data_IF_645902171919
#
_entry.id   IF_645902171919
#
_cell.length_a   1.000
_cell.length_b   1.000
_cell.length_c   1.000
_cell.angle_alpha   90.00
_cell.angle_beta   90.00
_cell.angle_gamma   90.00
#
_symmetry.space_group_name_H-M   'P 1'
#
loop_
_entity.id
_entity.type
_entity.pdbx_description
1 polymer ?
#
# COMPACT_ATOMS: atom_id res chain seq x y z
N UNK A 1 -5.90 -10.05 14.59
CA UNK A 1 -5.89 -8.92 14.26
C UNK A 1 -4.63 -8.18 13.65
N UNK A 2 -4.72 -8.16 12.27
CA UNK A 2 -4.13 -6.85 12.09
C UNK A 2 -2.34 -6.56 12.13
N UNK A 3 -1.74 -7.65 11.40
CA UNK A 3 -0.26 -7.57 11.30
C UNK A 3 0.00 -6.33 10.57
N UNK A 4 -0.49 -5.90 9.71
CA UNK A 4 -0.77 -5.12 8.39
C UNK A 4 -1.07 -3.41 9.17
N UNK A 5 -1.66 -2.96 10.11
CA UNK A 5 -2.35 -2.45 10.76
C UNK A 5 -0.84 -1.90 12.01
N UNK A 6 -0.48 -2.98 12.34
CA UNK A 6 0.38 -3.15 13.63
C UNK A 6 1.32 -1.93 12.91
N UNK A 7 1.66 -2.40 11.28
CA UNK A 7 3.01 -1.61 10.64
C UNK A 7 2.44 0.13 10.89
N UNK A 8 1.42 0.21 10.35
CA UNK A 8 1.05 1.74 10.62
C UNK A 8 0.67 2.01 11.54
N UNK A 9 0.66 1.63 12.62
CA UNK A 9 0.31 2.11 13.84
C UNK A 9 1.49 1.45 14.98
N UNK A 10 2.73 2.15 14.40
CA UNK A 10 4.02 1.81 14.83
C UNK A 10 4.13 2.81 15.87
N UNK A 11 4.91 2.45 17.25
CA UNK A 11 5.21 3.57 18.06
C UNK A 11 6.31 4.68 17.45
N UNK A 12 7.37 4.77 16.88
CA UNK A 12 7.91 5.19 16.06
C UNK A 12 7.08 6.69 14.94
N UNK A 13 6.60 6.06 14.77
CA UNK A 13 5.31 7.49 13.29
C UNK A 13 4.34 7.70 14.05
N UNK A 14 3.96 7.51 15.09
CA UNK A 14 2.69 8.23 16.33
C UNK A 14 3.06 9.65 15.90
N UNK A 15 4.07 10.48 15.93
CA UNK A 15 4.08 11.57 15.63
C UNK A 15 3.91 12.04 14.21
N UNK A 16 4.06 11.29 13.09
CA UNK A 16 3.52 11.13 11.57
C UNK A 16 2.05 11.19 11.65
N UNK A 17 1.26 10.57 12.66
CA UNK A 17 0.26 10.15 12.25
C UNK A 17 -1.03 11.43 13.27
N UNK A 18 -0.42 11.73 14.50
CA UNK A 18 -0.77 12.52 15.14
C UNK A 18 -1.10 14.15 15.86
N UNK A 19 0.65 14.21 14.84
CA UNK A 19 0.43 15.87 15.12
C UNK A 19 0.16 16.97 14.82
N UNK A 20 -0.27 16.62 13.52
CA UNK A 20 -0.92 17.51 12.62
C UNK A 20 -2.53 17.53 13.05
N UNK A 21 -3.10 16.94 13.38
CA UNK A 21 -4.26 17.12 14.32
C UNK A 21 -4.13 17.24 15.92
N UNK A 22 -3.42 17.27 16.59
CA UNK A 22 -2.87 17.66 17.37
C UNK A 22 -2.80 19.76 17.41
N UNK A 23 -1.76 20.00 16.22
CA UNK A 23 -1.74 20.73 16.14
C UNK A 23 -2.93 21.90 15.91
N UNK A 24 -4.07 21.44 15.23
CA UNK A 24 -5.31 21.55 14.80
C UNK A 24 -6.13 21.74 16.14
N UNK A 25 -6.04 21.17 16.86
CA UNK A 25 -6.61 21.36 18.14
C UNK A 25 -6.05 21.91 19.33
N UNK A 26 -4.82 22.60 18.91
CA UNK A 26 -4.61 23.69 19.74
C UNK A 26 -3.37 23.07 21.15
N UNK A 27 -3.06 21.79 20.63
CA UNK A 27 -2.76 20.90 21.61
C UNK A 27 -0.96 20.37 21.48
N UNK A 28 -0.83 20.99 20.53
CA UNK A 28 0.97 20.85 19.92
C UNK A 28 1.04 22.51 19.98
N UNK A 29 2.35 22.87 20.51
CA UNK A 29 3.36 23.84 20.43
C UNK A 29 3.80 23.76 19.10
N UNK A 30 4.13 25.33 18.90
CA UNK A 30 4.90 25.73 17.52
C UNK A 30 6.23 25.13 17.52
N UNK A 31 7.17 24.85 18.68
CA UNK A 31 8.68 24.21 18.11
C UNK A 31 8.26 22.40 18.02
N UNK A 32 7.18 22.11 18.76
CA UNK A 32 6.72 20.62 18.59
C UNK A 32 6.31 20.10 17.21
N UNK A 33 5.90 21.49 16.67
CA UNK A 33 5.53 21.46 15.22
C UNK A 33 6.55 21.50 14.17
N UNK A 34 7.09 22.68 14.50
CA UNK A 34 8.31 22.77 13.31
C UNK A 34 9.13 21.70 13.09
N UNK A 35 9.50 20.84 14.33
CA UNK A 35 10.54 19.63 14.14
C UNK A 35 10.16 18.51 13.81
N UNK A 36 8.55 18.77 13.70
CA UNK A 36 7.70 17.77 12.95
C UNK A 36 7.48 17.67 11.31
N UNK A 37 7.65 18.88 10.89
CA UNK A 37 7.33 19.44 10.00
C UNK A 37 8.85 19.34 8.77
N UNK A 38 9.43 19.58 9.84
CA UNK A 38 10.99 19.57 9.33
C UNK A 38 10.94 17.83 9.25
N UNK A 39 10.64 17.14 9.71
CA UNK A 39 11.21 15.70 10.08
C UNK A 39 10.39 15.33 8.93
N UNK A 40 9.05 16.02 8.55
CA UNK A 40 8.27 15.12 7.36
C UNK A 40 8.73 15.57 6.10
N UNK A 41 9.23 16.69 6.16
CA UNK A 41 10.02 17.75 5.00
C UNK A 41 11.20 16.28 4.32
N UNK A 42 12.27 16.34 5.53
CA UNK A 42 13.20 15.32 5.08
C UNK A 42 12.82 13.49 4.54
N UNK A 43 11.70 13.43 5.44
CA UNK A 43 11.13 11.76 4.87
C UNK A 43 10.36 12.37 3.50
N UNK A 44 9.87 12.93 3.04
CA UNK A 44 9.33 13.31 1.60
C UNK A 44 10.07 13.55 0.50
N UNK A 45 11.52 14.34 1.19
CA UNK A 45 12.12 14.94 -0.04
C UNK A 45 13.15 13.13 -0.52
N UNK A 46 13.54 12.82 0.77
CA UNK A 46 14.30 11.67 0.81
C UNK A 46 13.42 10.38 -0.12
N UNK A 47 12.35 9.86 0.29
CA UNK A 47 11.34 9.32 -0.51
C UNK A 47 11.40 9.50 -2.21
N UNK A 48 11.19 10.70 -2.64
CA UNK A 48 11.30 11.44 -3.48
C UNK A 48 12.34 10.73 -4.44
N UNK A 49 13.73 11.20 -3.60
CA UNK A 49 15.27 10.38 -4.22
C UNK A 49 15.55 9.61 -4.26
N UNK A 50 14.78 8.85 -3.41
CA UNK A 50 14.89 6.87 -3.54
C UNK A 50 13.81 6.37 -4.88
N UNK A 51 12.82 7.14 -5.27
CA UNK A 51 12.10 7.12 -6.11
C UNK A 51 12.42 7.07 -7.23
N UNK A 52 13.20 8.08 -7.30
CA UNK A 52 13.73 8.41 -8.58
C UNK A 52 15.14 8.17 -8.82
N UNK A 53 15.91 7.83 -8.05
CA UNK A 53 17.14 7.31 -8.38
C UNK A 53 17.82 6.52 -9.23
N UNK A 54 18.52 6.08 -9.80
CA UNK A 54 18.73 4.99 -11.02
C UNK A 54 20.06 4.39 -10.40
N UNK A 55 19.70 3.44 -9.88
CA UNK A 55 21.14 2.42 -9.76
C UNK A 55 21.52 1.76 -10.58
N UNK A 56 23.15 1.18 -11.03
CA UNK A 56 23.31 0.24 -12.21
C UNK A 56 23.79 -1.10 -11.40
N UNK A 57 24.04 -1.60 -12.38
CA UNK A 57 24.34 -3.54 -12.09
C UNK A 57 26.34 -3.26 -11.22
N UNK A 58 26.63 -2.00 -11.78
CA UNK A 58 28.61 -1.94 -11.90
C UNK A 58 28.60 -1.86 -10.41
N UNK A 59 27.46 -0.89 -9.31
CA UNK A 59 27.74 -0.61 -8.13
C UNK A 59 27.29 -1.28 -7.13
N UNK A 60 25.86 -1.97 -7.78
CA UNK A 60 25.10 -2.90 -6.66
C UNK A 60 25.47 -4.72 -6.56
N UNK A 61 25.55 -4.80 -7.66
CA UNK A 61 26.11 -6.55 -7.69
C UNK A 61 27.22 -6.98 -6.43
N UNK A 62 28.45 -6.43 -6.42
CA UNK A 62 29.17 -6.90 -5.17
C UNK A 62 28.21 -7.18 -4.33
N UNK A 63 27.47 -6.30 -3.54
CA UNK A 63 26.65 -5.77 -2.35
C UNK A 63 25.41 -6.60 -2.49
N UNK A 64 24.82 -7.30 -3.38
CA UNK A 64 23.55 -8.09 -3.41
C UNK A 64 23.93 -9.36 -3.58
N UNK A 65 25.60 -9.69 -4.30
CA UNK A 65 25.59 -10.94 -4.10
C UNK A 65 26.39 -11.09 -2.62
N UNK A 66 26.78 -10.61 -1.61
CA UNK A 66 27.44 -10.90 -0.67
C UNK A 66 26.13 -11.26 0.60
N UNK A 67 24.95 -10.16 0.29
CA UNK A 67 23.99 -10.05 1.07
C UNK A 67 22.43 -11.66 0.22
N UNK A 68 23.68 -12.16 -0.47
CA UNK A 68 22.63 -13.66 -0.78
C UNK A 68 21.60 -13.34 -1.89
N UNK A 69 21.44 -12.32 -2.51
CA UNK A 69 20.26 -12.07 -3.32
C UNK A 69 20.83 -11.57 -4.78
N UNK A 70 19.84 -11.73 -5.57
CA UNK A 70 19.43 -11.54 -7.23
C UNK A 70 20.40 -10.26 -7.73
N UNK A 71 21.74 -10.48 -8.65
CA UNK A 71 22.08 -9.72 -9.16
C UNK A 71 20.86 -8.27 -10.52
N UNK A 72 21.37 -7.43 -10.64
CA UNK A 72 20.45 -6.69 -11.74
C UNK A 72 21.43 -6.88 -13.26
N UNK A 73 20.29 -6.80 -14.34
CA UNK A 73 20.53 -7.29 -15.65
C UNK A 73 20.12 -6.38 -16.64
N UNK A 74 20.14 -5.24 -15.61
CA UNK A 74 19.93 -3.47 -16.27
C UNK A 74 19.80 -2.61 -15.29
N UNK A 75 20.26 -1.18 -15.34
CA UNK A 75 19.90 -0.43 -14.58
C UNK A 75 18.29 0.09 -13.97
N UNK A 76 17.84 0.28 -12.80
CA UNK A 76 16.79 -0.17 -11.82
C UNK A 76 16.75 1.37 -11.46
N UNK A 77 15.37 1.64 -10.88
CA UNK A 77 15.41 2.79 -9.62
C UNK A 77 15.74 1.82 -8.48
N UNK A 78 16.31 2.88 -7.39
CA UNK A 78 17.11 2.36 -6.08
C UNK A 78 15.41 1.87 -5.08
N UNK A 79 14.62 2.62 -5.35
CA UNK A 79 13.02 1.89 -4.91
C UNK A 79 13.02 0.52 -4.97
N UNK A 80 13.28 0.10 -6.12
CA UNK A 80 13.01 -1.27 -6.16
C UNK A 80 13.85 -2.62 -5.59
N UNK A 81 15.11 -2.24 -4.84
CA UNK A 81 15.76 -3.02 -4.08
C UNK A 81 15.60 -2.91 -3.12
N UNK A 82 15.15 -1.66 -2.34
CA UNK A 82 14.61 -1.47 -0.98
C UNK A 82 13.68 -2.67 -0.59
N UNK A 83 12.67 -3.26 -1.08
CA UNK A 83 11.42 -4.45 -0.74
C UNK A 83 12.25 -5.61 -0.89
N UNK A 84 13.84 -5.75 -1.35
CA UNK A 84 13.99 -7.40 -0.95
C UNK A 84 14.50 -7.43 0.37
N UNK A 85 13.98 -8.40 1.28
CA UNK A 85 14.03 -8.91 2.69
C UNK A 85 15.54 -9.09 2.91
N UNK A 86 16.48 -9.55 2.63
CA UNK A 86 17.61 -9.57 2.40
C UNK A 86 18.49 -8.32 2.17
N UNK A 87 18.26 -7.38 2.28
CA UNK A 87 18.33 -5.50 2.16
C UNK A 87 17.61 -4.48 3.31
N UNK A 88 19.12 -3.89 3.79
CA UNK A 88 18.50 -2.47 4.50
C UNK A 88 18.87 -1.52 2.88
N UNK A 89 17.68 0.01 3.43
CA UNK A 89 18.49 0.85 2.88
C UNK A 89 19.92 1.44 3.19
N UNK A 90 20.48 1.18 4.13
CA UNK A 90 21.60 1.86 4.07
C UNK A 90 22.74 0.74 3.54
N UNK A 91 22.50 -0.64 2.97
CA UNK A 91 23.67 -1.21 2.35
C UNK A 91 23.32 -0.86 0.77
N UNK A 92 22.33 -0.47 0.15
CA UNK A 92 22.51 0.38 -1.16
C UNK A 92 22.92 1.75 -1.19
N UNK A 93 23.09 2.45 0.01
CA UNK A 93 24.02 3.85 0.53
C UNK A 93 24.86 3.39 0.19
N UNK A 94 25.24 2.50 1.11
CA UNK A 94 27.21 1.96 1.11
C UNK A 94 27.97 2.03 -0.44
N UNK A 95 27.01 1.14 -1.13
CA UNK A 95 27.23 0.65 -2.18
C UNK A 95 27.53 2.00 -3.64
N UNK A 96 26.55 2.90 -3.09
CA UNK A 96 26.80 3.97 -4.17
C UNK A 96 27.19 5.38 -3.81
N UNK A 97 28.55 5.97 -3.37
CA UNK A 97 28.77 7.27 -2.84
C UNK A 97 28.00 8.26 -2.95
N UNK A 98 27.32 8.45 -4.79
CA UNK A 98 27.09 9.74 -5.50
C UNK A 98 25.17 9.29 -4.50
N UNK A 99 24.79 8.11 -4.16
CA UNK A 99 23.60 8.10 -3.79
C UNK A 99 24.10 8.34 -2.27
N UNK A 100 24.59 8.19 -1.51
CA UNK A 100 24.66 8.57 -0.10
C UNK A 100 24.71 9.75 -0.03
N UNK A 101 25.83 10.42 -0.75
CA UNK A 101 25.97 12.11 -0.74
C UNK A 101 24.88 12.46 -1.01
N UNK A 102 24.30 12.48 -2.35
CA UNK A 102 22.80 13.04 -1.98
C UNK A 102 21.73 13.08 -0.66
N UNK A 103 21.43 11.64 -0.30
CA UNK A 103 20.95 11.72 0.52
C UNK A 103 21.26 12.44 2.33
N UNK A 104 22.90 12.47 2.62
CA UNK A 104 23.57 13.20 3.27
C UNK A 104 23.05 14.90 3.26
N UNK A 105 22.84 15.24 1.95
CA UNK A 105 22.63 16.40 1.71
C UNK A 105 21.52 16.96 1.92
N UNK A 106 20.08 15.81 2.49
CA UNK A 106 18.95 16.10 2.73
C UNK A 106 18.59 15.80 4.50
N UNK A 107 19.17 14.73 4.77
CA UNK A 107 19.02 14.17 6.24
C UNK A 107 20.31 13.30 6.86
N UNK A 108 20.82 12.82 7.94
CA UNK A 108 21.96 12.53 8.51
C UNK A 108 21.23 11.78 9.70
N UNK A 109 19.88 11.43 9.80
CA UNK A 109 19.07 11.29 10.83
C UNK A 109 18.44 9.72 10.51
N UNK A 110 19.19 8.80 11.16
CA UNK A 110 18.79 7.41 10.98
C UNK A 110 17.53 6.80 10.90
N UNK A 111 16.45 8.25 11.59
CA UNK A 111 15.35 7.70 11.94
C UNK A 111 14.43 8.27 10.71
N UNK A 112 14.92 9.02 9.89
CA UNK A 112 14.65 9.14 8.92
C UNK A 112 14.36 8.01 7.42
N UNK A 113 16.15 7.93 7.43
CA UNK A 113 16.15 7.00 6.84
C UNK A 113 15.04 5.54 7.15
N UNK A 114 14.88 5.11 8.30
CA UNK A 114 14.30 3.73 8.54
C UNK A 114 12.33 4.19 8.23
N UNK A 115 12.41 5.57 8.05
CA UNK A 115 11.00 5.82 8.16
C UNK A 115 10.92 5.43 6.05
N UNK A 116 11.89 6.21 5.96
CA UNK A 116 11.42 6.02 4.11
C UNK A 116 11.54 4.40 3.78
N UNK A 117 13.01 3.60 4.30
CA UNK A 117 12.80 2.31 3.92
C UNK A 117 11.28 1.61 4.42
N UNK A 118 10.84 1.43 5.51
CA UNK A 118 9.67 0.92 5.67
C UNK A 118 8.42 1.34 4.85
N UNK A 119 8.52 2.82 4.49
CA UNK A 119 7.29 3.25 3.32
C UNK A 119 7.27 2.15 2.48
N UNK A 120 8.93 2.30 1.92
CA UNK A 120 9.03 1.91 0.60
C UNK A 120 8.84 0.45 0.72
N UNK A 121 9.28 -0.38 1.59
CA UNK A 121 9.19 -1.94 2.01
C UNK A 121 7.34 -2.07 1.49
N UNK A 122 6.68 -1.27 2.54
CA UNK A 122 5.07 -1.07 2.60
C UNK A 122 4.48 -1.17 1.86
N UNK A 123 4.75 0.26 0.82
CA UNK A 123 3.49 0.60 -0.22
C UNK A 123 2.97 -0.33 -0.74
N UNK A 124 3.82 -1.85 -1.32
CA UNK A 124 3.16 -2.58 -2.39
C UNK A 124 2.11 -3.11 -1.45
N UNK A 125 2.38 -3.68 0.02
CA UNK A 125 1.33 -4.09 0.87
C UNK A 125 0.17 -2.88 1.25
N UNK A 126 0.35 -1.64 1.24
CA UNK A 126 -0.53 -1.04 1.71
C UNK A 126 -1.33 -0.37 0.07
N UNK A 127 -0.56 -0.38 -0.78
CA UNK A 127 -1.42 -0.24 -2.31
C UNK A 127 -2.51 -1.44 -2.37
N UNK A 128 -1.76 -2.65 -2.32
CA UNK A 128 -2.94 -3.52 -2.29
C UNK A 128 -3.81 -3.61 -1.14
N UNK A 129 -3.73 -3.51 -0.08
CA UNK A 129 -5.00 -3.15 0.85
C UNK A 129 -5.80 -2.11 0.66
N UNK A 130 -5.22 -0.66 0.07
CA UNK A 130 -6.35 0.20 -0.33
C UNK A 130 -6.82 -0.44 -1.52
N UNK A 131 -6.17 -0.74 -2.37
CA UNK A 131 -7.18 -1.11 -3.69
C UNK A 131 -8.02 -2.28 -3.59
N UNK A 132 -8.55 -3.13 -1.97
CA UNK A 132 -9.01 -4.24 -2.20
C UNK A 132 -9.79 -3.48 -0.87
N UNK A 133 -9.95 -2.33 -0.46
CA UNK A 133 -10.67 -1.81 0.26
C UNK A 133 -11.39 -1.07 -0.64
N UNK A 134 -10.62 -0.13 -1.64
CA UNK A 134 -11.61 0.81 -2.96
C UNK A 134 -12.68 -0.12 -3.17
N UNK A 135 -12.11 -1.57 -3.82
CA UNK A 135 -13.25 -2.37 -4.46
C UNK A 135 -13.98 -2.78 -3.86
N UNK A 136 -13.94 -3.62 -2.43
CA UNK A 136 -15.20 -3.67 -1.31
C UNK A 136 -15.78 -2.61 -1.31
N UNK A 137 -15.68 -1.80 -1.26
CA UNK A 137 -16.67 -0.13 -1.30
C UNK A 137 -17.29 0.13 -2.78
N UNK A 138 -16.40 -0.07 -3.82
CA UNK A 138 -17.82 -0.14 -4.90
C UNK A 138 -18.69 -1.29 -5.32
N UNK A 139 -17.89 -2.95 -5.05
CA UNK A 139 -19.21 -3.55 -4.26
C UNK A 139 -20.63 -2.96 -3.19
N UNK A 140 -19.56 -2.21 -2.32
CA UNK A 140 -21.03 -2.11 -1.74
C UNK A 140 -21.91 -1.13 -1.73
N UNK A 141 -21.89 -0.49 -2.68
CA UNK A 141 -22.43 0.64 -3.69
C UNK A 141 -22.55 0.43 -5.12
N UNK A 142 -22.78 -0.70 -5.45
CA UNK A 142 -23.22 -1.45 -6.74
C UNK A 142 -24.71 -1.78 -6.74
N UNK A 143 -25.70 -0.92 -7.41
CA UNK A 143 -27.11 -1.28 -7.77
C UNK A 143 -27.41 -2.62 -7.78
N UNK A 144 -28.04 -2.93 -7.45
CA UNK A 144 -28.83 -3.99 -8.11
C UNK A 144 -30.54 -3.69 -8.79
N UNK A 145 -30.29 -4.14 -10.46
CA UNK A 145 -32.04 -3.34 -10.64
C UNK A 145 -32.75 -4.14 -10.02
N UNK A 146 -33.70 -3.61 -9.64
CA UNK A 146 -35.09 -4.35 -9.04
C UNK A 146 -35.68 -5.00 -10.04
N UNK A 147 -35.75 -4.94 -10.95
CA UNK A 147 -36.41 -5.92 -12.18
C UNK A 147 -35.47 -7.24 -12.67
N UNK A 148 -34.41 -7.49 -12.07
CA UNK A 148 -33.34 -8.13 -12.45
C UNK A 148 -33.75 -9.78 -12.20
N UNK A 149 -33.80 -10.80 -13.61
CA UNK A 149 -34.17 -11.99 -13.44
C UNK A 149 -32.58 -12.49 -13.56
N UNK A 150 -32.10 -13.20 -12.78
CA UNK A 150 -31.53 -13.85 -11.99
C UNK A 150 -31.60 -16.03 -13.05
N UNK A 151 -32.76 -15.79 -13.32
CA UNK A 151 -33.00 -16.93 -13.87
C UNK A 151 -32.17 -17.07 -15.68
N UNK A 152 -32.07 -15.71 -16.06
CA UNK A 152 -31.79 -15.47 -17.15
C UNK A 152 -29.93 -15.13 -16.88
N UNK A 153 -29.28 -15.21 -16.08
CA UNK A 153 -27.72 -15.73 -15.76
C UNK A 153 -27.33 -16.67 -15.59
N UNK A 154 -26.85 -17.90 -16.85
CA UNK A 154 -26.37 -18.80 -16.75
C UNK A 154 -25.50 -19.53 -16.13
N UNK A 155 -24.22 -18.55 -15.60
CA UNK A 155 -23.14 -18.79 -15.01
C UNK A 155 -23.69 -18.66 -13.45
N UNK A 156 -24.49 -18.30 -12.93
CA UNK A 156 -24.85 -18.64 -11.52
C UNK A 156 -25.25 -19.94 -10.77
N UNK A 157 -24.54 -20.01 -10.07
CA UNK A 157 -25.26 -21.50 -9.41
C UNK A 157 -26.81 -21.76 -9.01
N UNK A 158 -26.84 -22.79 -8.90
CA UNK A 158 -28.11 -23.34 -8.52
C UNK A 158 -28.49 -22.58 -7.44
N UNK A 159 -27.97 -22.73 -6.31
CA UNK A 159 -28.16 -21.93 -4.72
C UNK A 159 -28.07 -20.51 -4.76
N UNK A 160 -27.37 -20.09 -5.85
CA UNK A 160 -26.78 -18.68 -5.98
C UNK A 160 -28.24 -18.09 -6.19
N UNK A 161 -28.80 -18.40 -7.59
CA UNK A 161 -30.39 -18.08 -8.17
C UNK A 161 -30.54 -18.09 -7.05
N UNK A 162 -31.35 -19.10 -6.66
CA UNK A 162 -32.75 -19.70 -5.54
C UNK A 162 -32.10 -18.21 -4.62
N UNK A 163 -31.42 -18.24 -3.69
CA UNK A 163 -30.72 -16.81 -2.41
C UNK A 163 -31.12 -15.85 -3.26
N UNK A 164 -31.10 -15.53 -4.07
CA UNK A 164 -31.24 -14.29 -4.96
C UNK A 164 -32.03 -13.53 -5.40
N UNK A 165 -32.83 -14.50 -5.85
CA UNK A 165 -34.45 -14.64 -6.11
C UNK A 165 -35.22 -14.44 -5.00
N UNK A 166 -34.65 -15.04 -4.08
CA UNK A 166 -35.48 -14.81 -2.86
C UNK A 166 -35.13 -13.86 -1.74
N UNK A 167 -34.16 -13.18 -1.86
CA UNK A 167 -33.91 -12.32 -1.10
C UNK A 167 -33.72 -11.03 -1.45
N UNK A 168 -33.71 -10.73 -3.08
CA UNK A 168 -33.62 -9.79 -3.71
C UNK A 168 -32.77 -8.47 -3.24
N UNK A 169 -31.56 -8.79 -3.13
CA UNK A 169 -30.56 -7.34 -2.81
C UNK A 169 -30.69 -6.36 -3.87
N UNK A 170 -30.46 -5.29 -2.83
CA UNK A 170 -30.15 -3.82 -3.54
C UNK A 170 -28.83 -3.49 -3.92
N UNK A 171 -27.95 -4.43 -3.26
CA UNK A 171 -26.70 -4.01 -3.95
C UNK A 171 -25.77 -5.16 -3.78
N UNK A 172 -24.42 -5.13 -4.64
CA UNK A 172 -23.97 -6.32 -4.79
C UNK A 172 -23.13 -6.57 -3.60
N UNK A 173 -22.90 -5.84 -2.65
CA UNK A 173 -22.23 -5.79 -1.33
C UNK A 173 -23.34 -6.92 -0.23
N UNK A 174 -24.94 -6.45 -0.44
CA UNK A 174 -25.68 -7.55 0.43
C UNK A 174 -25.72 -9.17 -0.01
N UNK A 175 -25.73 -8.72 -1.74
CA UNK A 175 -25.68 -10.04 -2.35
C UNK A 175 -24.55 -10.96 -1.68
N UNK A 176 -23.01 -10.76 -1.79
CA UNK A 176 -22.14 -11.27 -1.31
C UNK A 176 -22.34 -11.63 0.29
N UNK A 177 -23.24 -10.77 0.97
CA UNK A 177 -22.91 -11.81 2.66
C UNK A 177 -24.47 -12.40 2.78
N UNK A 178 -25.13 -12.96 1.27
CA UNK A 178 -25.92 -13.69 1.57
C UNK A 178 -25.61 -15.59 1.63
N UNK A 179 -25.90 -15.98 2.49
CA UNK A 179 -25.39 -17.29 3.11
C UNK A 179 -25.85 -18.40 1.67
N UNK A 180 -25.15 -19.04 0.71
CA UNK A 180 -25.46 -19.39 0.09
C UNK A 180 -25.16 -18.82 -1.58
N UNK A 181 -24.51 -17.52 -1.64
CA UNK A 181 -23.68 -17.18 -2.97
C UNK A 181 -22.56 -17.27 -2.58
N UNK A 182 -22.23 -17.57 -3.27
CA UNK A 182 -20.61 -18.31 -3.62
C UNK A 182 -19.64 -16.65 -4.11
N UNK A 183 -18.59 -16.03 -3.69
CA UNK A 183 -17.91 -15.48 -4.48
C UNK A 183 -17.64 -15.74 -6.12
N UNK A 184 -18.10 -16.44 -6.29
CA UNK A 184 -17.75 -16.76 -7.44
C UNK A 184 -19.16 -16.26 -8.56
N UNK A 185 -20.22 -16.31 -7.90
CA UNK A 185 -21.41 -16.07 -8.03
C UNK A 185 -21.98 -13.99 -7.68
N UNK A 186 -21.14 -14.03 -6.97
CA UNK A 186 -21.00 -12.26 -7.22
C UNK A 186 -20.24 -11.97 -8.26
N UNK A 187 -19.29 -12.66 -8.56
CA UNK A 187 -18.25 -12.04 -9.79
C UNK A 187 -19.10 -12.39 -11.25
N UNK A 188 -20.15 -13.22 -11.22
CA UNK A 188 -20.80 -13.16 -12.33
C UNK A 188 -22.04 -12.28 -12.13
N UNK A 189 -22.16 -12.59 -11.20
CA UNK A 189 -23.61 -10.90 -11.08
C UNK A 189 -22.94 -9.67 -11.64
N UNK A 190 -21.63 -9.02 -10.80
CA UNK A 190 -20.98 -7.86 -11.22
C UNK A 190 -21.14 -7.58 -12.85
N UNK A 191 -20.07 -8.98 -13.45
CA UNK A 191 -19.77 -8.65 -14.75
C UNK A 191 -21.30 -8.82 -15.82
N UNK A 192 -22.70 -9.41 -15.15
CA UNK A 192 -23.77 -9.38 -15.79
C UNK A 192 -24.18 -7.54 -15.76
N UNK A 193 -23.97 -6.93 -14.48
CA UNK A 193 -24.37 -5.54 -14.24
C UNK A 193 -23.47 -4.34 -15.51
N UNK A 194 -22.00 -4.80 -15.80
CA UNK A 194 -21.67 -3.93 -16.34
C UNK A 194 -21.80 -4.40 -17.69
N UNK A 195 -22.59 -5.12 -18.36
CA UNK A 195 -22.46 -5.06 -19.56
C UNK A 195 -24.22 -4.81 -19.98
#
# INVERSE_FOLDING_TARGET
SRAEHRILLRQDNADLRLTELGRRLGLVEDKRYERYAQKKEEIDKLYDLISDYTVYPEKMDPMLVENGTTELSQPVKAKSLVPRPELHLQDILDADDELQQKVDDITTNTYVLEQVEIQIKYDGYIKREFEMVEEMSKQENTEIPEKINYDNIQSLSSEGKSKLTKIQPETIGQASRISGVSASDVAVLMVYLKG
#
